data_IF_645111849749
#
_entry.id   IF_645111849749
#
_cell.length_a   1.000
_cell.length_b   1.000
_cell.length_c   1.000
_cell.angle_alpha   90.00
_cell.angle_beta   90.00
_cell.angle_gamma   90.00
#
_symmetry.space_group_name_H-M   'P 1'
#
loop_
_entity.id
_entity.type
_entity.pdbx_description
1 polymer ?
#
# COMPACT_ATOMS: atom_id res chain seq x y z
N UNK A 1 -74.83 -57.81 35.82
CA UNK A 1 -73.76 -58.79 35.46
C UNK A 1 -73.14 -56.90 35.07
N UNK A 2 -74.00 -55.92 34.57
CA UNK A 2 -73.34 -54.63 33.72
C UNK A 2 -72.87 -54.25 35.08
N UNK A 3 -73.45 -53.90 35.97
CA UNK A 3 -72.56 -53.25 37.11
C UNK A 3 -71.17 -53.87 37.76
N UNK A 4 -71.29 -55.36 37.89
CA UNK A 4 -69.63 -55.64 38.03
C UNK A 4 -68.57 -55.37 37.10
N UNK A 5 -69.00 -55.51 35.79
CA UNK A 5 -68.29 -54.69 34.98
C UNK A 5 -68.39 -53.47 34.95
N UNK A 6 -68.71 -52.30 35.42
CA UNK A 6 -68.53 -50.83 35.38
C UNK A 6 -67.47 -50.72 36.31
N UNK A 7 -67.47 -51.89 37.85
CA UNK A 7 -66.66 -51.87 39.03
C UNK A 7 -65.68 -52.08 38.13
N UNK A 8 -65.16 -53.04 37.55
CA UNK A 8 -64.49 -53.64 37.73
C UNK A 8 -63.25 -52.24 36.51
N UNK A 9 -64.27 -52.15 35.35
CA UNK A 9 -63.49 -50.82 34.66
C UNK A 9 -62.77 -49.99 35.53
N UNK A 10 -63.74 -49.34 36.25
CA UNK A 10 -63.25 -48.00 37.41
C UNK A 10 -61.97 -48.50 38.44
N UNK A 11 -62.05 -49.70 38.58
CA UNK A 11 -61.13 -50.03 39.55
C UNK A 11 -59.44 -50.00 39.62
N UNK A 12 -59.41 -49.77 37.96
CA UNK A 12 -57.74 -49.08 37.71
C UNK A 12 -57.63 -49.19 36.00
N UNK A 13 -57.05 -47.81 35.56
CA UNK A 13 -56.94 -47.73 34.47
C UNK A 13 -55.88 -48.69 33.47
N UNK A 14 -55.67 -49.65 33.89
CA UNK A 14 -55.60 -50.89 32.87
C UNK A 14 -56.54 -51.87 32.64
N UNK A 15 -57.35 -51.98 33.21
CA UNK A 15 -58.71 -52.74 33.37
C UNK A 15 -59.76 -52.19 32.00
N UNK A 16 -59.72 -50.59 32.39
CA UNK A 16 -60.26 -49.73 30.98
C UNK A 16 -59.74 -50.40 29.86
N UNK A 17 -58.17 -50.32 29.20
CA UNK A 17 -57.09 -50.42 28.52
C UNK A 17 -57.68 -51.78 27.82
N UNK A 18 -57.08 -52.73 28.60
CA UNK A 18 -58.41 -53.82 28.74
C UNK A 18 -59.87 -54.00 28.07
N UNK A 19 -60.57 -53.53 28.68
CA UNK A 19 -61.59 -53.34 28.04
C UNK A 19 -62.00 -53.05 26.76
N UNK A 20 -61.34 -52.10 26.41
CA UNK A 20 -61.33 -51.38 25.31
C UNK A 20 -60.44 -51.83 23.93
N UNK A 21 -59.59 -52.58 24.39
CA UNK A 21 -58.82 -53.84 23.33
C UNK A 21 -59.70 -54.66 23.22
N UNK A 22 -60.22 -55.49 24.14
CA UNK A 22 -61.79 -56.72 24.04
C UNK A 22 -62.66 -56.25 23.24
N UNK A 23 -62.95 -54.80 23.38
CA UNK A 23 -64.31 -54.64 22.52
C UNK A 23 -64.00 -54.03 21.37
N UNK A 24 -62.58 -53.22 20.92
CA UNK A 24 -62.19 -53.27 19.66
C UNK A 24 -62.30 -54.32 19.27
N UNK A 25 -61.42 -55.49 19.08
CA UNK A 25 -62.01 -56.54 18.53
C UNK A 25 -62.81 -57.26 18.62
N UNK A 26 -63.92 -57.61 19.48
CA UNK A 26 -65.25 -57.82 19.41
C UNK A 26 -65.99 -57.32 18.21
N UNK A 27 -65.82 -55.76 18.09
CA UNK A 27 -66.18 -54.72 17.22
C UNK A 27 -66.28 -55.31 15.75
N UNK A 28 -64.22 -55.55 15.32
CA UNK A 28 -63.99 -55.70 14.58
C UNK A 28 -64.52 -57.15 14.23
N UNK A 29 -64.52 -58.65 14.87
CA UNK A 29 -64.90 -59.46 15.01
C UNK A 29 -66.91 -60.08 14.23
N UNK A 30 -67.39 -59.08 14.82
CA UNK A 30 -68.61 -58.81 14.71
C UNK A 30 -69.16 -58.17 14.00
N UNK A 31 -68.88 -57.76 12.88
CA UNK A 31 -69.68 -56.50 11.94
C UNK A 31 -70.85 -56.17 11.87
N UNK A 32 -71.82 -55.16 12.50
CA UNK A 32 -72.98 -55.19 12.31
C UNK A 32 -73.39 -54.61 11.16
N UNK A 33 -73.04 -55.45 9.96
CA UNK A 33 -73.67 -55.26 8.69
C UNK A 33 -74.27 -56.45 8.04
N UNK A 34 -75.06 -56.32 7.14
CA UNK A 34 -75.67 -57.92 6.55
C UNK A 34 -75.11 -57.77 5.22
N UNK A 35 -74.53 -58.94 5.40
CA UNK A 35 -73.13 -59.37 3.79
C UNK A 35 -73.98 -59.24 2.48
N UNK A 36 -75.28 -59.27 2.78
CA UNK A 36 -76.07 -58.81 1.46
C UNK A 36 -76.80 -57.14 0.65
N UNK A 37 -76.02 -56.69 1.72
CA UNK A 37 -77.00 -55.06 1.85
C UNK A 37 -75.37 -54.41 0.75
N UNK A 38 -74.15 -55.08 0.43
CA UNK A 38 -72.88 -54.78 -0.14
C UNK A 38 -73.34 -54.38 -1.67
N UNK A 39 -73.04 -53.34 -2.26
CA UNK A 39 -72.71 -53.48 -3.26
C UNK A 39 -71.75 -52.94 -3.43
N UNK A 40 -70.94 -54.67 -4.06
CA UNK A 40 -69.61 -55.44 -4.14
C UNK A 40 -69.28 -54.16 -5.39
N UNK A 41 -69.99 -54.31 -6.52
CA UNK A 41 -69.74 -53.91 -8.19
C UNK A 41 -69.51 -51.80 -7.83
N UNK A 42 -70.19 -51.34 -6.80
CA UNK A 42 -69.98 -50.41 -6.89
C UNK A 42 -68.45 -49.59 -5.77
N UNK A 43 -68.38 -50.80 -5.02
CA UNK A 43 -67.09 -50.87 -4.09
C UNK A 43 -66.28 -51.27 -5.49
N UNK A 44 -66.13 -52.27 -6.16
CA UNK A 44 -65.24 -52.67 -6.85
C UNK A 44 -64.62 -51.05 -8.16
N UNK A 45 -65.71 -50.62 -8.29
CA UNK A 45 -65.59 -49.60 -9.28
C UNK A 45 -64.83 -48.54 -8.81
N UNK A 46 -65.38 -47.97 -7.31
CA UNK A 46 -64.36 -47.01 -6.19
C UNK A 46 -62.92 -47.09 -6.74
N UNK A 47 -62.68 -48.59 -6.18
CA UNK A 47 -61.32 -48.99 -5.83
C UNK A 47 -60.33 -49.01 -7.67
N UNK A 48 -60.97 -49.18 -8.94
CA UNK A 48 -60.47 -49.42 -9.80
C UNK A 48 -60.47 -47.85 -10.64
N UNK A 49 -61.12 -46.84 -10.28
CA UNK A 49 -61.20 -45.79 -10.44
C UNK A 49 -60.00 -44.77 -9.98
N UNK A 50 -59.71 -45.21 -8.42
CA UNK A 50 -58.81 -44.61 -7.60
C UNK A 50 -57.58 -45.24 -8.27
N UNK A 51 -57.41 -46.60 -8.56
CA UNK A 51 -56.12 -47.60 -9.18
C UNK A 51 -55.85 -46.61 -10.34
N UNK A 52 -56.91 -46.13 -11.32
CA UNK A 52 -56.54 -45.70 -12.56
C UNK A 52 -56.35 -44.34 -12.49
N UNK A 53 -56.82 -43.62 -11.39
CA UNK A 53 -56.19 -42.16 -10.92
C UNK A 53 -54.87 -42.11 -10.50
N UNK A 54 -54.33 -42.93 -9.81
CA UNK A 54 -52.76 -43.33 -8.79
C UNK A 54 -52.22 -43.88 -9.69
N UNK A 55 -52.51 -44.47 -11.24
CA UNK A 55 -51.15 -44.80 -12.33
C UNK A 55 -51.20 -43.47 -13.51
N UNK A 56 -52.06 -42.62 -13.19
CA UNK A 56 -51.84 -41.77 -14.32
C UNK A 56 -50.37 -41.35 -14.17
N UNK A 57 -49.57 -41.56 -14.97
CA UNK A 57 -48.05 -41.02 -14.58
C UNK A 57 -48.34 -39.42 -14.45
N UNK A 58 -47.43 -39.22 -13.04
CA UNK A 58 -47.39 -37.56 -13.24
C UNK A 58 -46.62 -36.79 -13.83
N UNK A 59 -47.76 -36.50 -14.51
CA UNK A 59 -47.33 -35.86 -16.20
C UNK A 59 -45.83 -34.46 -15.47
N UNK A 60 -44.40 -34.96 -15.75
CA UNK A 60 -43.47 -34.23 -15.72
C UNK A 60 -43.54 -33.30 -16.72
N UNK A 61 -44.19 -32.02 -16.02
CA UNK A 61 -44.15 -30.78 -16.66
C UNK A 61 -42.72 -30.72 -16.73
N UNK A 62 -42.61 -30.26 -18.39
CA UNK A 62 -41.14 -30.02 -18.94
C UNK A 62 -40.73 -28.87 -18.37
N UNK A 63 -39.70 -29.09 -17.15
CA UNK A 63 -38.34 -27.85 -16.80
C UNK A 63 -38.45 -27.38 -17.86
N UNK A 64 -39.20 -26.21 -17.80
CA UNK A 64 -38.83 -24.89 -19.05
C UNK A 64 -37.63 -24.86 -19.22
N UNK A 65 -37.08 -25.65 -20.92
CA UNK A 65 -36.39 -25.70 -21.57
C UNK A 65 -35.46 -23.81 -21.34
N UNK A 66 -36.31 -23.07 -21.46
CA UNK A 66 -35.83 -21.42 -21.75
C UNK A 66 -34.87 -21.33 -20.14
N UNK A 67 -35.11 -21.86 -19.31
CA UNK A 67 -34.18 -21.94 -17.80
C UNK A 67 -33.19 -22.17 -18.31
N UNK A 68 -32.94 -23.50 -18.71
CA UNK A 68 -31.73 -24.31 -18.98
C UNK A 68 -31.14 -23.31 -20.12
N UNK A 69 -31.89 -23.33 -21.11
CA UNK A 69 -30.61 -22.64 -22.27
C UNK A 69 -30.21 -21.04 -21.63
N UNK A 70 -30.70 -20.42 -20.59
CA UNK A 70 -30.73 -18.96 -20.37
C UNK A 70 -29.19 -19.53 -19.28
N UNK A 71 -29.33 -20.31 -18.78
CA UNK A 71 -28.04 -20.64 -18.01
C UNK A 71 -27.14 -20.80 -18.84
N UNK A 72 -27.13 -21.60 -19.57
CA UNK A 72 -26.12 -22.12 -20.86
C UNK A 72 -25.65 -21.11 -21.60
N UNK A 73 -25.85 -19.96 -21.52
CA UNK A 73 -25.75 -18.69 -22.69
C UNK A 73 -25.48 -17.67 -21.12
N UNK A 74 -25.96 -17.84 -20.40
CA UNK A 74 -24.88 -16.67 -19.03
C UNK A 74 -23.65 -17.49 -18.68
N UNK A 75 -23.75 -18.69 -18.85
CA UNK A 75 -21.91 -19.48 -18.60
C UNK A 75 -21.05 -19.20 -19.61
N UNK A 76 -21.85 -19.05 -20.75
CA UNK A 76 -20.94 -18.88 -22.36
C UNK A 76 -20.36 -17.43 -22.11
N UNK A 77 -20.91 -16.62 -21.29
CA UNK A 77 -21.33 -14.71 -21.62
C UNK A 77 -20.17 -14.64 -20.13
N UNK A 78 -20.13 -15.18 -18.95
CA UNK A 78 -19.65 -15.11 -17.98
C UNK A 78 -18.31 -15.33 -18.18
N UNK A 79 -17.70 -16.21 -18.46
CA UNK A 79 -16.30 -17.01 -18.51
C UNK A 79 -15.84 -16.14 -19.92
N UNK A 80 -15.87 -15.53 -20.76
CA UNK A 80 -15.24 -14.06 -21.11
C UNK A 80 -15.03 -13.03 -20.32
N UNK A 81 -16.53 -12.78 -19.82
CA UNK A 81 -16.54 -11.32 -19.13
C UNK A 81 -15.38 -11.50 -17.99
N UNK A 82 -15.19 -12.77 -17.76
CA UNK A 82 -14.60 -13.31 -15.93
C UNK A 82 -12.91 -12.65 -16.36
N UNK A 83 -12.63 -13.30 -17.74
CA UNK A 83 -11.05 -13.56 -18.61
C UNK A 83 -10.90 -12.00 -18.56
N UNK A 84 -11.84 -11.59 -19.10
CA UNK A 84 -11.63 -9.82 -19.54
C UNK A 84 -11.73 -9.38 -18.59
N UNK A 85 -12.07 -9.23 -17.37
CA UNK A 85 -12.33 -8.96 -16.31
C UNK A 85 -10.77 -8.83 -15.54
N UNK A 86 -10.37 -10.19 -15.66
CA UNK A 86 -9.02 -10.32 -14.91
C UNK A 86 -8.05 -10.32 -15.92
N UNK A 87 -8.22 -10.05 -16.85
CA UNK A 87 -7.02 -9.53 -17.85
C UNK A 87 -6.89 -7.82 -17.61
N UNK A 88 -8.10 -7.40 -17.67
CA UNK A 88 -7.79 -5.37 -17.52
C UNK A 88 -7.11 -5.38 -15.90
N UNK A 89 -7.76 -6.16 -14.85
CA UNK A 89 -7.15 -6.18 -13.63
C UNK A 89 -5.85 -6.69 -13.51
N UNK A 90 -5.42 -7.72 -14.70
CA UNK A 90 -3.95 -7.88 -13.77
C UNK A 90 -2.94 -7.17 -15.28
N UNK A 91 -3.71 -6.42 -16.30
CA UNK A 91 -2.92 -5.43 -17.32
C UNK A 91 -2.11 -4.67 -16.01
N UNK A 92 -0.93 -4.49 -16.33
CA UNK A 92 0.02 -3.90 -15.77
C UNK A 92 -0.80 -2.52 -15.98
N UNK A 93 -0.59 -1.56 -14.98
CA UNK A 93 -1.18 -0.18 -15.19
C UNK A 93 -0.05 0.45 -16.00
N UNK A 94 -0.16 1.07 -17.43
CA UNK A 94 0.78 1.52 -18.40
C UNK A 94 1.34 2.33 -17.56
N UNK A 95 3.22 2.39 -17.30
CA UNK A 95 3.77 3.33 -16.91
C UNK A 95 3.70 4.35 -17.54
N UNK A 96 2.88 5.16 -16.99
CA UNK A 96 2.78 6.69 -17.60
C UNK A 96 4.58 6.96 -17.28
N UNK A 97 5.08 7.09 -18.64
CA UNK A 97 6.22 7.35 -19.16
C UNK A 97 6.54 8.76 -17.91
N UNK A 98 7.16 8.55 -16.88
CA UNK A 98 7.63 9.55 -15.82
C UNK A 98 8.74 10.14 -16.35
N UNK A 99 8.18 11.65 -17.07
CA UNK A 99 7.88 12.81 -17.39
C UNK A 99 9.35 13.43 -16.23
N UNK A 100 10.75 13.81 -16.41
CA UNK A 100 11.34 13.85 -15.41
C UNK A 100 11.92 16.01 -15.71
N UNK A 101 11.94 16.59 -15.19
CA UNK A 101 12.47 18.16 -15.59
C UNK A 101 13.68 18.04 -14.61
N UNK A 102 14.86 18.58 -15.12
CA UNK A 102 16.27 19.12 -14.41
C UNK A 102 16.54 20.51 -14.55
N UNK A 103 16.71 20.98 -13.66
CA UNK A 103 16.89 22.00 -13.40
C UNK A 103 18.53 22.20 -12.60
N UNK A 104 19.43 23.13 -13.79
CA UNK A 104 20.78 23.45 -13.30
C UNK A 104 20.96 24.84 -13.30
N UNK A 105 22.10 25.01 -12.37
CA UNK A 105 22.18 26.60 -11.72
C UNK A 105 23.61 26.42 -12.04
N UNK A 106 23.94 27.47 -12.60
CA UNK A 106 25.48 27.63 -13.09
C UNK A 106 26.41 28.18 -11.80
N UNK A 107 27.49 28.71 -12.34
CA UNK A 107 28.34 29.28 -11.06
C UNK A 107 28.15 30.64 -10.84
N UNK A 108 28.19 31.20 -10.30
CA UNK A 108 27.70 32.72 -9.82
C UNK A 108 26.52 33.16 -9.44
N UNK A 109 25.23 32.26 -9.51
CA UNK A 109 23.83 32.38 -8.89
C UNK A 109 23.85 30.75 -8.23
N UNK A 110 22.44 30.96 -7.86
CA UNK A 110 21.55 29.86 -7.28
C UNK A 110 20.55 30.20 -7.22
N UNK A 111 19.84 28.96 -7.21
CA UNK A 111 18.40 28.85 -7.70
C UNK A 111 17.28 28.17 -6.97
N UNK A 112 15.98 28.55 -6.75
CA UNK A 112 14.88 27.90 -5.69
C UNK A 112 13.94 26.90 -6.87
N UNK A 113 13.41 26.08 -6.18
CA UNK A 113 12.10 24.98 -7.13
C UNK A 113 10.93 24.52 -5.83
N UNK A 114 10.11 24.63 -6.35
CA UNK A 114 9.41 24.43 -5.23
C UNK A 114 8.99 23.18 -6.57
N UNK A 115 8.90 22.00 -5.83
CA UNK A 115 9.10 20.52 -5.88
C UNK A 115 7.01 20.56 -6.15
N UNK A 116 6.30 19.19 -6.98
CA UNK A 116 4.93 18.75 -7.55
C UNK A 116 4.49 18.63 -5.79
N UNK A 117 5.34 17.55 -4.67
CA UNK A 117 4.79 17.92 -3.52
C UNK A 117 4.74 18.93 -2.46
N UNK A 118 4.98 20.25 -2.57
CA UNK A 118 5.09 21.15 -1.87
C UNK A 118 6.38 21.27 -1.48
N UNK A 119 7.37 20.65 -1.16
CA UNK A 119 8.96 20.48 -1.01
C UNK A 119 9.60 21.54 -1.27
N UNK A 120 10.54 22.06 -0.84
CA UNK A 120 11.39 23.44 -1.33
C UNK A 120 12.75 23.39 -1.68
N UNK A 121 13.44 23.50 -2.59
CA UNK A 121 14.68 22.94 -2.75
C UNK A 121 15.44 24.41 -3.34
N UNK A 122 16.60 24.94 -2.23
CA UNK A 122 17.46 25.51 -2.83
C UNK A 122 18.37 25.26 -3.55
N UNK A 123 19.25 25.54 -4.92
CA UNK A 123 20.18 24.54 -5.58
C UNK A 123 21.56 25.60 -5.37
N UNK A 124 22.64 25.59 -5.07
CA UNK A 124 23.59 25.83 -5.08
C UNK A 124 24.46 26.13 -6.25
N UNK A 125 25.77 27.20 -6.70
CA UNK A 125 26.08 27.55 -7.67
C UNK A 125 26.84 25.83 -7.89
N UNK A 126 26.51 26.01 -9.67
CA UNK A 126 27.13 24.45 -10.26
C UNK A 126 26.68 23.33 -9.86
N UNK A 127 25.30 23.42 -9.64
CA UNK A 127 24.58 22.11 -9.09
C UNK A 127 23.36 21.81 -9.98
N UNK A 128 22.75 20.62 -10.38
CA UNK A 128 21.86 19.61 -10.69
C UNK A 128 20.89 18.97 -10.15
N UNK A 129 19.79 19.13 -10.36
CA UNK A 129 18.54 18.43 -9.43
C UNK A 129 17.56 17.91 -10.91
N UNK A 130 17.61 16.72 -10.57
CA UNK A 130 16.51 16.28 -11.40
C UNK A 130 15.64 15.62 -10.32
N UNK A 131 13.97 15.60 -10.86
CA UNK A 131 12.67 15.17 -10.51
C UNK A 131 11.91 15.47 -11.34
N UNK A 132 10.52 14.35 -11.01
CA UNK A 132 9.91 14.04 -11.84
C UNK A 132 8.65 14.78 -11.53
N UNK A 133 7.97 15.45 -12.84
CA UNK A 133 6.90 16.39 -12.81
C UNK A 133 5.26 16.34 -12.09
N UNK A 134 5.81 14.49 -11.60
CA UNK A 134 4.97 14.20 -10.68
C UNK A 134 5.23 12.78 -9.51
N UNK A 135 5.56 12.99 -8.29
CA UNK A 135 5.68 11.59 -7.85
C UNK A 135 4.63 10.39 -7.70
N UNK A 136 5.19 9.26 -7.94
CA UNK A 136 4.81 8.01 -7.58
C UNK A 136 4.32 8.01 -6.16
N UNK A 137 3.03 6.94 -6.19
CA UNK A 137 2.26 6.66 -5.23
C UNK A 137 3.06 6.01 -3.73
N UNK A 138 4.23 5.60 -4.52
CA UNK A 138 5.23 4.82 -3.47
C UNK A 138 6.08 5.92 -2.65
N UNK A 139 6.80 6.45 -3.02
CA UNK A 139 8.12 7.27 -2.83
C UNK A 139 8.21 8.70 -3.48
N UNK A 140 9.23 9.88 -3.13
CA UNK A 140 9.17 10.86 -3.89
C UNK A 140 11.08 11.11 -3.84
N UNK A 141 10.84 11.02 -5.41
CA UNK A 141 12.61 10.54 -5.67
C UNK A 141 12.96 11.41 -6.48
N UNK A 142 14.33 12.20 -5.81
CA UNK A 142 15.12 13.17 -6.53
C UNK A 142 16.51 12.63 -6.92
N UNK A 143 16.73 13.04 -7.78
CA UNK A 143 18.42 13.04 -7.76
C UNK A 143 19.42 14.19 -8.04
N UNK A 144 20.52 14.69 -7.80
CA UNK A 144 21.17 15.64 -7.17
C UNK A 144 22.15 15.26 -7.82
N UNK A 145 23.78 16.56 -8.27
CA UNK A 145 24.61 16.74 -7.94
C UNK A 145 25.31 17.88 -7.73
N UNK A 146 25.99 18.52 -7.00
CA UNK A 146 26.56 19.44 -6.62
C UNK A 146 25.99 19.70 -4.91
N UNK A 147 25.74 20.86 -4.47
CA UNK A 147 24.81 21.33 -3.27
C UNK A 147 23.72 21.81 -3.18
N UNK A 148 22.90 21.16 -2.12
CA UNK A 148 21.26 21.73 -2.56
C UNK A 148 21.12 21.40 -0.77
N UNK A 149 20.13 22.64 -0.35
CA UNK A 149 19.59 22.69 0.71
C UNK A 149 18.10 22.17 0.50
N UNK A 150 17.49 21.08 1.36
CA UNK A 150 15.53 20.59 1.30
C UNK A 150 14.89 21.25 1.94
N UNK A 151 14.13 21.75 2.18
CA UNK A 151 12.97 21.88 3.29
C UNK A 151 11.70 20.60 2.43
N UNK A 152 11.81 19.56 3.35
CA UNK A 152 10.82 18.41 2.66
C UNK A 152 9.57 18.43 3.50
N UNK A 153 8.42 18.61 2.53
CA UNK A 153 7.31 18.23 3.18
C UNK A 153 6.75 16.88 4.27
N UNK A 154 6.16 17.38 5.66
CA UNK A 154 5.93 15.92 5.91
C UNK A 154 4.79 14.94 5.51
N UNK A 155 5.69 13.53 5.20
CA UNK A 155 4.68 12.53 4.88
C UNK A 155 5.58 11.73 5.14
N UNK A 156 4.88 10.54 5.71
CA UNK A 156 5.75 9.34 6.25
C UNK A 156 5.30 8.30 5.56
N UNK A 157 4.69 8.76 4.95
CA UNK A 157 3.48 7.02 3.63
C UNK A 157 4.23 7.51 2.64
N UNK A 158 4.78 8.45 2.12
CA UNK A 158 5.83 8.71 0.93
C UNK A 158 7.20 8.88 1.13
N UNK A 159 7.76 8.27 1.57
CA UNK A 159 9.66 8.88 2.07
C UNK A 159 9.90 9.95 0.95
N UNK A 160 10.58 11.27 1.09
CA UNK A 160 11.26 11.98 -0.02
C UNK A 160 12.68 11.07 -0.10
N UNK A 161 13.28 10.54 -1.21
CA UNK A 161 14.52 10.14 -1.69
C UNK A 161 15.16 11.44 -2.25
N UNK A 162 16.69 11.30 -1.77
CA UNK A 162 17.58 12.00 -2.56
C UNK A 162 18.82 10.91 -3.26
N UNK A 163 18.60 11.14 -4.25
CA UNK A 163 19.85 10.16 -4.64
C UNK A 163 21.35 11.22 -5.31
N UNK A 164 22.53 10.86 -5.03
CA UNK A 164 23.49 11.40 -5.81
C UNK A 164 24.06 10.11 -6.51
N UNK A 165 25.28 10.34 -6.96
CA UNK A 165 26.19 9.53 -7.02
C UNK A 165 26.98 8.13 -5.88
N UNK A 166 27.16 8.79 -4.79
CA UNK A 166 28.01 8.20 -3.61
C UNK A 166 26.60 7.53 -2.72
N UNK A 167 25.57 8.34 -2.45
CA UNK A 167 24.61 8.14 -1.26
C UNK A 167 23.25 8.21 -1.92
N UNK A 168 22.39 7.92 -0.65
CA UNK A 168 21.07 7.82 -0.97
C UNK A 168 20.16 8.76 0.94
N UNK A 169 19.86 9.91 0.36
CA UNK A 169 19.93 10.40 1.87
C UNK A 169 17.62 9.75 1.88
N UNK A 170 17.53 9.34 2.86
CA UNK A 170 15.56 9.31 2.93
C UNK A 170 15.28 10.26 4.10
N UNK A 171 14.13 11.01 3.57
CA UNK A 171 13.67 11.81 4.97
C UNK A 171 11.88 11.60 4.86
N UNK A 172 11.25 12.17 5.74
CA UNK A 172 9.74 12.06 5.75
C UNK A 172 9.28 13.54 6.46
N UNK A 173 9.79 14.44 6.46
CA UNK A 173 10.07 16.18 6.90
C UNK A 173 10.36 16.26 7.52
N UNK A 174 11.84 17.17 6.70
CA UNK A 174 12.81 17.59 7.63
C UNK A 174 13.46 18.59 6.37
N UNK A 175 14.54 19.30 6.79
CA UNK A 175 15.40 20.33 7.06
C UNK A 175 17.01 19.91 6.43
N UNK A 176 17.53 19.58 5.26
CA UNK A 176 18.77 19.33 5.41
C UNK A 176 19.50 19.94 4.48
N UNK A 177 21.27 20.09 4.50
CA UNK A 177 21.87 19.77 3.53
C UNK A 177 22.29 19.07 2.97
N UNK A 178 22.53 18.67 1.34
CA UNK A 178 23.48 17.86 0.68
C UNK A 178 24.50 18.60 0.05
N UNK A 179 25.55 17.96 0.29
CA UNK A 179 27.19 18.48 -0.23
C UNK A 179 27.14 17.11 -1.01
N UNK A 180 27.35 16.90 -2.19
CA UNK A 180 28.00 15.93 -3.47
C UNK A 180 28.63 16.86 -4.44
N UNK A 181 29.48 18.04 -4.38
CA UNK A 181 30.40 18.25 -5.71
C UNK A 181 31.04 16.81 -6.15
N UNK A 182 31.33 16.78 -7.31
CA UNK A 182 32.28 15.86 -8.16
C UNK A 182 33.30 15.83 -8.19
N UNK A 183 33.78 17.33 -7.80
CA UNK A 183 35.32 18.32 -7.36
C UNK A 183 35.75 17.87 -6.25
N UNK A 184 34.76 16.78 -5.38
CA UNK A 184 35.41 17.16 -3.71
C UNK A 184 35.26 15.69 -4.08
N UNK A 185 36.26 15.33 -2.78
CA UNK A 185 36.76 14.31 -2.19
C UNK A 185 35.79 13.55 -1.18
N UNK A 186 34.88 14.14 -0.72
CA UNK A 186 33.75 14.46 0.21
C UNK A 186 32.48 14.71 -0.16
N UNK A 187 31.24 13.92 -0.23
CA UNK A 187 30.20 14.03 0.03
C UNK A 187 29.31 14.13 1.75
N UNK A 188 29.00 15.53 2.04
CA UNK A 188 28.32 15.64 3.25
C UNK A 188 26.90 16.04 3.15
N UNK A 189 26.10 15.16 4.67
CA UNK A 189 24.99 15.72 4.69
C UNK A 189 24.45 16.19 5.87
N UNK A 190 24.17 17.33 5.82
CA UNK A 190 23.69 17.92 7.63
C UNK A 190 22.11 18.30 7.90
N UNK A 191 21.92 17.83 8.88
CA UNK A 191 20.34 18.06 9.29
C UNK A 191 20.18 19.02 10.32
N UNK A 192 19.44 19.59 9.76
CA UNK A 192 18.98 20.44 10.89
C UNK A 192 17.63 20.32 11.40
N UNK A 193 16.48 19.94 10.70
CA UNK A 193 15.64 20.09 11.65
C UNK A 193 14.88 18.37 10.87
N UNK A 194 14.49 17.39 11.70
CA UNK A 194 13.79 16.25 11.56
C UNK A 194 14.71 14.90 12.18
N UNK A 195 14.61 14.10 11.04
CA UNK A 195 15.48 12.79 11.01
C UNK A 195 15.76 12.52 9.46
N UNK A 196 16.88 12.13 9.11
CA UNK A 196 17.36 11.70 7.83
C UNK A 196 18.56 10.11 7.96
N UNK A 197 18.14 9.35 6.77
CA UNK A 197 18.84 8.48 6.78
C UNK A 197 19.35 8.09 5.69
N UNK A 198 20.61 7.95 6.46
CA UNK A 198 21.73 8.43 4.72
C UNK A 198 22.39 6.92 4.71
N UNK A 199 22.24 6.37 3.34
CA UNK A 199 22.71 4.98 3.13
C UNK A 199 24.19 5.24 2.08
N UNK A 200 24.91 4.87 2.61
CA UNK A 200 26.23 4.45 1.94
C UNK A 200 26.44 3.34 1.09
N UNK A 201 26.75 3.64 -0.18
CA UNK A 201 27.41 2.66 -1.37
C UNK A 201 25.88 1.32 -1.29
N UNK A 202 24.98 1.68 -0.95
CA UNK A 202 23.73 1.03 -0.88
C UNK A 202 24.12 0.31 -0.07
N UNK A 203 24.81 -0.02 0.79
CA UNK A 203 25.27 -1.30 2.08
C UNK A 203 24.47 -0.42 3.59
N UNK A 204 25.14 0.32 3.88
CA UNK A 204 25.41 1.06 5.60
C UNK A 204 24.25 1.81 5.06
N UNK A 205 23.54 2.13 6.38
CA UNK A 205 22.04 3.27 6.72
C UNK A 205 22.73 4.04 7.90
N UNK A 206 22.72 5.00 8.03
CA UNK A 206 23.63 5.88 9.32
C UNK A 206 21.87 7.02 9.46
N UNK A 207 21.20 6.71 10.96
CA UNK A 207 20.74 8.16 11.08
C UNK A 207 21.23 9.16 11.31
N UNK A 208 20.89 10.24 11.07
CA UNK A 208 21.31 11.43 11.84
C UNK A 208 20.18 12.23 12.68
N UNK A 209 20.74 12.81 13.38
CA UNK A 209 19.88 13.90 14.20
C UNK A 209 19.81 15.02 14.09
N UNK A 210 19.49 16.16 14.69
CA UNK A 210 19.64 17.54 14.09
C UNK A 210 20.68 18.16 14.84
N UNK A 211 21.67 18.99 13.92
CA UNK A 211 22.70 19.16 14.81
C UNK A 211 23.79 18.52 14.43
N UNK A 212 23.64 17.46 13.50
CA UNK A 212 24.57 16.25 12.94
C UNK A 212 25.02 16.74 12.01
N UNK A 213 26.53 16.32 11.25
CA UNK A 213 26.64 16.42 9.89
C UNK A 213 27.52 14.78 9.72
N UNK A 214 27.11 14.42 8.56
CA UNK A 214 27.91 13.42 7.91
C UNK A 214 28.80 13.64 7.15
N UNK A 215 29.75 13.24 7.18
CA UNK A 215 31.48 13.19 5.77
C UNK A 215 31.95 12.08 5.20
N UNK A 216 31.38 11.39 4.67
CA UNK A 216 31.57 10.84 3.64
C UNK A 216 32.77 10.40 2.50
N UNK A 217 34.30 10.37 2.93
CA UNK A 217 35.18 10.08 2.00
C UNK A 217 35.42 9.04 1.46
N UNK A 218 34.97 9.98 -0.25
CA UNK A 218 34.99 8.69 -1.70
C UNK A 218 36.32 8.07 -1.53
N UNK A 219 37.41 8.51 -1.61
CA UNK A 219 38.82 7.69 -1.36
C UNK A 219 38.70 6.59 -0.64
N UNK A 220 38.47 6.80 0.40
CA UNK A 220 38.64 5.88 1.58
C UNK A 220 37.38 5.15 1.84
N UNK A 221 36.52 5.10 1.06
CA UNK A 221 35.32 5.12 1.61
C UNK A 221 34.69 5.09 3.29
N UNK A 222 35.63 5.72 4.17
CA UNK A 222 35.29 5.98 5.57
C UNK A 222 34.37 7.24 5.37
N UNK A 223 33.39 7.04 6.72
CA UNK A 223 32.86 7.86 7.21
C UNK A 223 32.87 8.67 8.46
N UNK A 224 32.77 9.84 8.56
CA UNK A 224 32.43 10.56 10.26
C UNK A 224 30.79 10.87 10.63
N UNK A 225 31.00 11.31 11.66
CA UNK A 225 29.44 11.73 12.28
C UNK A 225 29.70 12.71 13.13
N UNK A 226 29.25 13.78 13.22
CA UNK A 226 29.77 14.99 14.17
C UNK A 226 28.86 15.60 14.46
N UNK A 227 28.82 16.54 16.05
CA UNK A 227 27.84 17.44 15.97
C UNK A 227 28.15 18.75 15.34
N UNK A 228 27.76 19.56 14.34
CA UNK A 228 28.01 20.82 13.99
C UNK A 228 27.30 22.12 14.26
N UNK A 229 27.76 23.43 14.29
CA UNK A 229 26.87 24.37 13.57
C UNK A 229 26.30 24.21 12.02
N UNK A 230 25.01 24.17 12.64
CA UNK A 230 24.26 23.64 10.93
C UNK A 230 24.19 24.63 10.15
N UNK A 231 24.55 26.42 10.50
CA UNK A 231 24.26 27.49 10.00
C UNK A 231 25.17 28.12 9.18
N UNK A 232 26.19 27.28 9.48
CA UNK A 232 27.80 27.27 8.51
C UNK A 232 27.49 26.51 7.10
N UNK A 233 27.01 25.45 7.24
CA UNK A 233 26.51 24.82 6.14
C UNK A 233 25.48 24.74 5.77
N UNK A 234 24.42 25.86 5.86
CA UNK A 234 23.34 25.81 5.27
C UNK A 234 23.31 27.46 4.84
N UNK A 235 24.45 28.61 5.20
CA UNK A 235 24.03 29.62 5.19
C UNK A 235 23.80 30.13 3.84
N UNK A 236 24.87 29.42 2.98
CA UNK A 236 24.59 29.77 1.66
C UNK A 236 23.64 29.99 0.75
N UNK A 237 22.06 29.38 1.28
CA UNK A 237 21.36 29.70 0.50
C UNK A 237 20.40 31.47 0.94
N UNK A 238 21.07 32.04 2.25
CA UNK A 238 20.72 33.19 2.88
C UNK A 238 21.79 33.74 2.36
N UNK A 239 22.61 33.90 1.12
CA UNK A 239 23.72 34.54 1.19
C UNK A 239 24.66 35.30 1.43
N UNK A 240 25.36 34.01 2.76
CA UNK A 240 26.00 34.36 3.41
C UNK A 240 27.17 32.71 3.26
N UNK A 241 28.69 33.08 3.19
CA UNK A 241 29.50 32.08 3.54
C UNK A 241 30.22 32.03 4.74
N UNK A 242 30.38 30.97 5.34
CA UNK A 242 30.98 31.01 6.53
C UNK A 242 32.35 30.04 6.81
N UNK A 243 33.51 30.34 6.63
CA UNK A 243 34.63 29.83 6.93
C UNK A 243 34.96 29.90 8.34
N UNK A 244 35.66 28.26 9.34
CA UNK A 244 35.52 28.32 10.63
C UNK A 244 37.03 26.79 10.41
N UNK A 245 38.21 28.21 10.30
CA UNK A 245 39.17 26.79 10.19
C UNK A 245 39.29 26.38 9.01
N UNK A 246 38.68 26.70 7.62
CA UNK A 246 38.60 25.77 6.68
C UNK A 246 40.21 26.15 5.80
N UNK A 247 41.04 25.00 5.27
CA UNK A 247 41.73 25.65 3.94
C UNK A 247 41.71 26.49 3.05
N UNK A 248 42.58 27.42 2.75
CA UNK A 248 42.30 28.43 2.19
C UNK A 248 42.09 27.95 0.06
N UNK A 249 42.82 26.46 0.17
CA UNK A 249 42.33 26.07 -1.07
C UNK A 249 40.83 26.00 -1.12
N UNK A 250 39.92 25.46 -0.18
CA UNK A 250 38.85 25.08 0.06
C UNK A 250 37.66 26.30 -0.14
N UNK A 251 38.71 27.27 0.45
CA UNK A 251 37.98 29.04 0.48
C UNK A 251 37.88 29.37 -0.67
N UNK A 252 38.96 29.54 -1.53
CA UNK A 252 38.87 30.12 -2.96
C UNK A 252 37.92 28.83 -3.94
N UNK A 253 38.25 27.89 -3.40
CA UNK A 253 37.03 27.20 -4.41
C UNK A 253 35.53 27.31 -4.33
N UNK A 254 35.46 27.69 -3.04
CA UNK A 254 33.68 27.72 -2.49
C UNK A 254 33.11 29.23 -3.10
N UNK A 255 34.16 30.42 -2.68
CA UNK A 255 34.24 31.68 -3.26
C UNK A 255 34.15 31.58 -5.15
N UNK A 256 35.00 31.01 -5.52
CA UNK A 256 35.35 30.66 -6.79
C UNK A 256 33.69 30.39 -7.92
N UNK A 257 33.25 29.26 -6.96
CA UNK A 257 31.81 28.64 -7.35
C UNK A 257 30.33 29.77 -7.21
N UNK A 258 30.45 30.41 -5.94
CA UNK A 258 29.52 31.54 -5.33
C UNK A 258 29.67 32.52 -6.74
N UNK A 259 31.16 32.80 -6.72
CA UNK A 259 31.29 34.19 -7.33
C UNK A 259 31.45 34.18 -9.01
N UNK A 260 31.88 32.84 -9.69
CA UNK A 260 32.07 32.39 -10.46
C UNK A 260 33.56 32.84 -11.62
N UNK A 261 34.30 33.46 -10.33
CA UNK A 261 35.48 33.32 -10.65
C UNK A 261 36.58 32.65 -10.51
N UNK A 262 37.86 32.58 -11.17
CA UNK A 262 39.17 31.57 -11.13
C UNK A 262 40.23 32.36 -9.85
N UNK A 263 40.56 31.21 -8.97
CA UNK A 263 41.76 31.87 -8.27
C UNK A 263 42.67 30.66 -8.15
N UNK A 264 43.91 31.59 -8.72
CA UNK A 264 45.02 30.81 -9.40
C UNK A 264 46.01 31.24 -8.03
N UNK A 265 46.30 30.07 -7.11
CA UNK A 265 47.54 29.92 -6.03
C UNK A 265 49.01 29.88 -6.56
N UNK A 266 49.94 31.15 -6.27
CA UNK A 266 51.05 30.82 -6.72
C UNK A 266 51.99 30.56 -6.16
N UNK A 267 51.83 29.78 -4.82
CA UNK A 267 52.24 28.90 -4.29
C UNK A 267 51.35 27.55 -3.41
N UNK A 268 51.24 26.65 -3.58
CA UNK A 268 50.69 25.37 -3.34
C UNK A 268 50.37 25.55 -1.89
N UNK A 269 51.88 25.79 -1.18
CA UNK A 269 51.60 25.92 0.32
C UNK A 269 50.59 26.70 0.87
N UNK A 270 50.61 27.60 0.60
CA UNK A 270 49.25 28.89 1.00
C UNK A 270 48.21 28.29 0.74
N UNK A 271 47.88 27.05 0.12
CA UNK A 271 46.25 26.49 0.11
C UNK A 271 45.93 25.90 1.32
N UNK A 272 47.07 25.36 2.41
CA UNK A 272 46.81 24.54 3.72
C UNK A 272 46.88 25.60 5.02
N UNK A 273 46.74 27.19 4.52
CA UNK A 273 46.16 27.46 5.93
C UNK A 273 45.32 27.75 6.06
N UNK A 274 44.96 27.72 7.49
CA UNK A 274 43.49 27.87 8.33
C UNK A 274 43.25 29.06 7.73
N UNK A 275 41.72 29.40 7.19
CA UNK A 275 41.27 30.64 7.32
C UNK A 275 39.72 30.93 7.97
N UNK A 276 39.61 32.29 8.53
CA UNK A 276 38.44 32.55 9.02
C UNK A 276 38.05 33.37 8.60
N UNK A 277 36.70 33.72 8.23
CA UNK A 277 35.83 34.88 7.70
C UNK A 277 34.30 34.13 7.38
N UNK A 278 33.65 35.58 7.24
CA UNK A 278 32.41 35.60 6.78
C UNK A 278 31.82 36.63 5.69
N UNK A 279 31.22 36.08 4.74
CA UNK A 279 31.09 36.85 3.47
C UNK A 279 29.92 36.81 3.45
N UNK A 280 29.39 38.15 3.24
CA UNK A 280 27.62 38.11 3.05
C UNK A 280 27.79 38.79 1.37
N UNK A 281 26.74 38.64 0.55
CA UNK A 281 26.58 38.65 -0.60
C UNK A 281 25.10 40.04 -1.15
#
# INVERSE_FOLDING_TARGET
EIKVLDDWISAAPENYRSFLSQKNVWEVSHPAFNPEEIDVDSAHRKVMEQILHQNQPASVRPKSSFLYYWQQIAAILLLPLLIVSTYLYLKPTSQVAETYQELFTPYGTWSVVNLPDGSKVWLNAGSSLKYPTQFNDKQRVVSMQGEAYFEVESDKKHPFIVKTKELTVEATGTAFNVNAYTSDNVTAVTLVKGKVAVTLDKKKTISLSPGEKIDYNLATSLYNVNKTNTYKWCSWKDGVLIFRDDPLEYVFKRLGQTYNVEFILKDAELGKYSYKATFEG
#
